data_IF_412536831942
#
_entry.id   IF_412536831942
#
_cell.length_a   1.000
_cell.length_b   1.000
_cell.length_c   1.000
_cell.angle_alpha   90.00
_cell.angle_beta   90.00
_cell.angle_gamma   90.00
#
_symmetry.space_group_name_H-M   'P 1'
#
loop_
_entity.id
_entity.type
_entity.pdbx_description
1 polymer ?
#
# COMPACT_ATOMS: atom_id res chain seq x y z
N UNK A 1 28.25 -20.17 34.30
CA UNK A 1 26.88 -18.62 33.45
C UNK A 1 27.63 -18.45 32.09
N UNK A 2 27.51 -18.88 31.00
CA UNK A 2 28.12 -17.80 29.71
C UNK A 2 27.36 -16.76 30.25
N UNK A 3 27.50 -15.59 29.68
CA UNK A 3 27.22 -14.04 29.66
C UNK A 3 26.51 -14.77 27.87
N UNK A 4 25.50 -14.59 27.62
CA UNK A 4 24.21 -14.74 26.60
C UNK A 4 25.20 -13.31 26.13
N UNK A 5 26.15 -13.28 24.67
CA UNK A 5 26.53 -12.04 23.92
C UNK A 5 25.28 -11.02 23.66
N UNK A 6 25.18 -10.15 23.96
CA UNK A 6 23.77 -8.98 24.12
C UNK A 6 24.43 -8.11 23.14
N UNK A 7 25.59 -8.40 22.05
CA UNK A 7 25.98 -7.94 20.61
C UNK A 7 24.96 -8.93 20.05
N UNK A 8 24.88 -10.09 19.73
CA UNK A 8 24.57 -11.54 19.21
C UNK A 8 23.34 -11.38 19.39
N UNK A 9 22.57 -11.17 20.08
CA UNK A 9 21.30 -11.35 20.35
C UNK A 9 20.58 -10.23 19.65
N UNK A 10 21.47 -8.91 19.64
CA UNK A 10 20.69 -7.44 19.62
C UNK A 10 21.29 -7.52 17.70
N UNK A 11 22.29 -8.19 17.12
CA UNK A 11 23.01 -8.13 15.75
C UNK A 11 21.33 -8.96 14.97
N UNK A 12 21.13 -10.08 16.32
CA UNK A 12 20.18 -11.26 15.24
C UNK A 12 18.92 -10.67 15.42
N UNK A 13 18.31 -9.93 16.39
CA UNK A 13 16.78 -9.53 16.60
C UNK A 13 16.36 -8.09 15.56
N UNK A 14 17.56 -7.57 15.19
CA UNK A 14 17.51 -6.18 13.94
C UNK A 14 17.78 -6.50 12.63
N UNK A 15 17.91 -7.99 12.72
CA UNK A 15 17.87 -8.33 10.97
C UNK A 15 16.86 -9.70 11.09
N UNK A 16 16.84 -10.14 11.61
CA UNK A 16 15.42 -11.10 11.88
C UNK A 16 13.88 -10.68 12.50
N UNK A 17 13.85 -9.98 13.02
CA UNK A 17 12.70 -9.30 14.14
C UNK A 17 11.67 -9.50 13.48
N UNK A 18 11.41 -8.71 12.19
CA UNK A 18 10.30 -8.88 11.40
C UNK A 18 9.91 -10.19 11.31
N UNK A 19 10.60 -11.22 10.91
CA UNK A 19 10.25 -12.26 10.35
C UNK A 19 10.04 -13.27 11.40
N UNK A 20 10.14 -13.36 12.65
CA UNK A 20 10.27 -13.81 13.50
C UNK A 20 9.24 -13.18 14.08
N UNK A 21 8.83 -12.11 13.95
CA UNK A 21 7.58 -11.51 14.59
C UNK A 21 6.07 -12.09 13.55
N UNK A 22 6.23 -12.19 12.67
CA UNK A 22 5.53 -12.71 11.42
C UNK A 22 5.15 -14.21 11.73
N UNK A 23 6.52 -15.05 11.93
CA UNK A 23 6.01 -16.43 12.41
C UNK A 23 5.51 -16.62 13.63
N UNK A 24 5.54 -15.90 14.97
CA UNK A 24 4.57 -15.59 16.18
C UNK A 24 3.72 -15.25 15.95
N UNK A 25 3.30 -14.58 14.54
CA UNK A 25 1.82 -14.19 14.72
C UNK A 25 1.26 -15.44 14.10
N UNK A 26 1.70 -15.97 13.28
CA UNK A 26 1.22 -17.40 12.24
C UNK A 26 0.90 -18.53 13.32
N UNK A 27 2.29 -18.35 14.39
CA UNK A 27 2.11 -19.52 15.46
C UNK A 27 1.52 -19.34 16.45
N UNK A 28 0.65 -18.25 16.75
CA UNK A 28 -0.52 -17.52 17.79
C UNK A 28 -1.60 -18.17 16.93
N UNK A 29 -1.81 -17.70 15.63
CA UNK A 29 -3.20 -17.74 15.30
C UNK A 29 -3.40 -19.36 15.06
N UNK A 30 -1.96 -20.34 14.30
CA UNK A 30 -2.04 -21.39 14.24
C UNK A 30 -2.79 -22.34 15.62
N UNK A 31 -2.25 -21.79 16.82
CA UNK A 31 -2.66 -22.52 18.10
C UNK A 31 -4.37 -22.19 18.47
N UNK A 32 -4.85 -20.65 18.37
CA UNK A 32 -5.70 -20.41 18.54
C UNK A 32 -7.25 -21.18 17.43
N UNK A 33 -6.85 -21.46 16.27
CA UNK A 33 -7.58 -22.13 15.39
C UNK A 33 -6.90 -23.14 14.36
N UNK A 34 -6.81 -23.74 14.60
CA UNK A 34 -5.74 -25.17 13.86
C UNK A 34 -6.66 -25.67 12.85
N UNK A 35 -8.07 -26.06 13.09
CA UNK A 35 -8.29 -26.48 11.62
C UNK A 35 -9.08 -25.08 10.69
N UNK A 36 -8.78 -24.35 11.27
CA UNK A 36 -8.99 -22.75 10.20
C UNK A 36 -8.03 -22.18 9.14
N UNK A 37 -7.27 -22.13 10.38
CA UNK A 37 -6.05 -21.15 9.89
C UNK A 37 -4.89 -21.53 8.24
N UNK A 38 -4.80 -23.13 8.44
CA UNK A 38 -3.96 -23.49 7.43
C UNK A 38 -4.77 -24.01 5.94
N UNK A 39 -6.15 -23.99 6.52
CA UNK A 39 -6.76 -24.45 5.30
C UNK A 39 -6.12 -23.27 4.12
N UNK A 40 -6.29 -23.97 3.02
CA UNK A 40 -5.67 -23.47 1.45
C UNK A 40 -6.79 -22.43 1.22
N UNK A 41 -8.06 -22.88 1.45
CA UNK A 41 -9.32 -21.82 0.97
C UNK A 41 -8.76 -20.31 2.08
N UNK A 42 -8.11 -20.55 3.33
CA UNK A 42 -7.82 -19.26 4.25
C UNK A 42 -6.83 -18.90 3.52
N UNK A 43 -5.57 -19.70 3.25
CA UNK A 43 -4.63 -18.65 2.48
C UNK A 43 -4.90 -18.32 1.40
N UNK A 44 -5.71 -18.62 0.35
CA UNK A 44 -6.27 -17.82 -0.67
C UNK A 44 -6.84 -16.33 -0.27
N UNK A 45 -7.74 -16.55 0.73
CA UNK A 45 -8.52 -15.36 1.18
C UNK A 45 -7.61 -14.83 1.56
N UNK A 46 -6.22 -14.81 2.43
CA UNK A 46 -5.13 -13.72 3.03
C UNK A 46 -4.62 -13.19 2.05
N UNK A 47 -4.41 -13.96 0.69
CA UNK A 47 -3.34 -13.33 -0.49
C UNK A 47 -4.23 -13.07 -1.29
N UNK A 48 -5.97 -12.62 -1.26
CA UNK A 48 -6.61 -12.05 -1.61
C UNK A 48 -6.92 -10.77 -1.11
N UNK A 49 -6.82 -10.85 0.09
CA UNK A 49 -7.20 -9.55 1.08
C UNK A 49 -5.55 -8.65 1.04
N UNK A 50 -4.71 -9.55 0.91
CA UNK A 50 -3.48 -8.62 0.58
C UNK A 50 -3.11 -7.86 -0.52
N UNK A 51 -3.84 -7.97 -1.79
CA UNK A 51 -3.48 -7.91 -3.12
C UNK A 51 -3.51 -7.07 -3.47
N UNK A 52 -5.18 -5.73 -2.50
CA UNK A 52 -5.16 -4.66 -2.82
C UNK A 52 -4.06 -3.49 -1.81
N UNK A 53 -3.80 -4.22 -0.69
CA UNK A 53 -3.12 -3.75 0.54
C UNK A 53 -1.41 -3.46 -0.60
N UNK A 54 -0.84 -4.93 -0.98
CA UNK A 54 0.31 -4.61 -1.80
C UNK A 54 0.74 -4.14 -2.93
N UNK A 55 -0.31 -3.72 -3.34
CA UNK A 55 -0.47 -2.56 -4.44
C UNK A 55 -0.43 -1.69 -4.68
N UNK A 56 -1.19 -0.73 -2.97
CA UNK A 56 -1.25 0.65 -2.60
C UNK A 56 0.24 1.11 -1.94
N UNK A 57 0.74 -0.29 -1.07
CA UNK A 57 1.77 -0.08 -0.47
C UNK A 57 3.25 -0.22 -1.44
N UNK A 58 2.84 -0.78 -2.43
CA UNK A 58 3.82 -0.63 -3.39
C UNK A 58 3.97 0.35 -4.40
N UNK A 59 3.05 1.43 -4.50
CA UNK A 59 3.08 2.65 -4.64
C UNK A 59 3.75 3.82 -4.11
N UNK A 60 3.00 3.54 -2.71
CA UNK A 60 3.63 4.40 -1.67
C UNK A 60 5.31 4.06 -0.77
N UNK A 61 5.46 2.64 -1.38
CA UNK A 61 6.92 2.82 -1.46
C UNK A 61 8.38 3.42 -1.91
N UNK A 62 7.34 3.60 -3.08
CA UNK A 62 8.52 4.62 -4.10
C UNK A 62 8.28 5.99 -3.88
N UNK A 63 7.24 6.68 -3.02
CA UNK A 63 7.25 7.78 -2.41
C UNK A 63 8.08 7.96 -1.04
N UNK A 64 7.99 7.00 -0.22
CA UNK A 64 8.68 6.76 0.77
C UNK A 64 10.16 6.65 0.83
N UNK A 65 10.51 6.15 -0.07
CA UNK A 65 11.91 5.58 -0.68
C UNK A 65 12.89 6.97 -0.69
N UNK A 66 12.33 8.20 -1.11
CA UNK A 66 12.46 9.30 -1.16
C UNK A 66 12.41 10.36 0.23
N UNK A 67 11.91 9.91 1.48
CA UNK A 67 11.97 10.55 1.99
C UNK A 67 10.22 10.96 2.64
N UNK A 68 9.56 11.00 1.44
CA UNK A 68 8.17 11.80 1.33
C UNK A 68 6.94 10.59 1.81
N UNK A 69 5.81 11.54 2.26
CA UNK A 69 4.99 10.94 2.84
C UNK A 69 3.43 10.84 1.50
N UNK A 70 2.61 10.17 1.44
CA UNK A 70 1.45 10.49 0.32
C UNK A 70 0.24 9.58 1.38
N UNK A 71 -0.14 10.69 1.85
CA UNK A 71 -1.65 10.47 2.54
C UNK A 71 -3.08 10.30 1.63
N UNK A 72 -3.01 10.54 0.27
CA UNK A 72 -3.95 10.86 -0.32
C UNK A 72 -4.43 9.31 -0.85
N UNK A 73 -3.51 8.40 -0.72
CA UNK A 73 -3.84 6.78 -0.90
C UNK A 73 -4.99 6.36 -0.61
N UNK A 74 -5.55 6.23 0.17
CA UNK A 74 -7.23 6.15 0.35
C UNK A 74 -8.06 6.91 -0.37
N UNK A 75 -7.92 8.33 0.30
CA UNK A 75 -8.91 9.32 -1.33
C UNK A 75 -8.99 8.39 -2.81
N UNK A 76 -7.69 9.49 -3.37
CA UNK A 76 -7.82 8.40 -4.70
C UNK A 76 -8.10 7.26 -5.16
N UNK A 77 -8.26 6.21 -3.90
CA UNK A 77 -8.79 4.81 -4.54
C UNK A 77 -9.84 4.72 -4.87
N UNK A 78 -10.54 5.84 -3.45
CA UNK A 78 -11.76 5.75 -3.34
C UNK A 78 -12.76 6.75 -4.82
N UNK A 79 -11.76 8.07 -4.90
CA UNK A 79 -12.40 8.40 -6.14
C UNK A 79 -11.93 7.73 -7.22
N UNK A 80 -11.04 7.20 -7.64
CA UNK A 80 -10.75 6.43 -8.80
C UNK A 80 -11.89 5.31 -8.75
N UNK A 81 -12.30 4.71 -7.64
CA UNK A 81 -13.40 3.93 -7.99
C UNK A 81 -14.20 4.70 -8.01
N UNK A 82 -15.09 5.14 -7.77
CA UNK A 82 -15.98 6.13 -7.97
C UNK A 82 -16.29 6.55 -9.54
N UNK A 83 -15.09 7.38 -9.94
CA UNK A 83 -14.72 7.61 -11.26
C UNK A 83 -15.03 6.37 -12.24
N UNK A 84 -14.33 5.24 -11.93
CA UNK A 84 -14.76 3.60 -13.03
C UNK A 84 -15.63 3.73 -12.71
N UNK A 85 -16.93 3.71 -11.56
CA UNK A 85 -18.15 3.53 -11.75
C UNK A 85 -19.09 3.99 -11.96
N UNK A 86 -19.27 5.29 -12.39
CA UNK A 86 -19.66 6.50 -13.65
C UNK A 86 -19.49 6.03 -14.74
N UNK A 87 -18.10 5.86 -14.68
CA UNK A 87 -17.90 5.85 -16.36
C UNK A 87 -18.55 4.68 -16.88
N UNK A 88 -18.69 3.84 -16.06
CA UNK A 88 -19.47 2.37 -16.63
C UNK A 88 -21.06 2.36 -16.22
N UNK A 89 -21.21 2.61 -15.67
CA UNK A 89 -22.70 2.96 -15.08
C UNK A 89 -23.42 4.17 -15.65
N UNK A 90 -22.98 5.50 -15.14
CA UNK A 90 -23.63 6.41 -15.75
C UNK A 90 -23.51 6.66 -17.35
N UNK A 91 -22.35 6.45 -17.67
CA UNK A 91 -21.83 6.73 -19.44
C UNK A 91 -22.14 5.79 -19.97
N UNK A 92 -21.92 4.55 -19.78
CA UNK A 92 -22.13 2.94 -20.44
C UNK A 92 -21.19 2.78 -21.09
N UNK A 93 -20.46 3.27 -20.17
CA UNK A 93 -18.61 3.17 -21.27
C UNK A 93 -18.26 1.53 -20.86
N UNK A 94 -17.11 0.99 -22.22
CA UNK A 94 -16.84 -0.29 -21.55
C UNK A 94 -15.64 -0.61 -20.55
N UNK A 95 -15.97 -1.85 -20.04
CA UNK A 95 -15.37 -2.09 -18.89
C UNK A 95 -13.84 -1.41 -18.89
N UNK A 96 -13.20 -2.28 -20.34
CA UNK A 96 -11.73 -1.91 -20.02
C UNK A 96 -11.41 -0.51 -20.39
N UNK A 97 -11.97 0.16 -21.26
CA UNK A 97 -11.40 1.56 -21.37
C UNK A 97 -11.76 2.52 -19.90
N UNK A 98 -13.14 2.24 -19.42
CA UNK A 98 -12.83 2.79 -18.09
C UNK A 98 -11.76 2.47 -17.09
N UNK A 99 -11.50 1.04 -17.05
CA UNK A 99 -10.07 1.21 -16.33
C UNK A 99 -8.81 1.59 -16.53
N UNK A 100 -8.98 1.55 -18.03
CA UNK A 100 -7.62 2.87 -18.76
C UNK A 100 -7.46 3.77 -17.97
N UNK A 101 -8.96 4.92 -18.05
CA UNK A 101 -8.71 5.99 -17.93
C UNK A 101 -9.11 6.17 -16.68
N UNK A 102 -9.13 5.07 -15.14
CA UNK A 102 -9.32 5.32 -13.93
C UNK A 102 -7.92 5.24 -13.61
N UNK A 103 -6.56 4.42 -14.67
CA UNK A 103 -5.13 4.42 -14.17
C UNK A 103 -5.07 5.69 -14.77
N UNK A 104 -4.74 6.48 -15.86
CA UNK A 104 -4.50 7.79 -15.97
C UNK A 104 -5.43 8.55 -15.12
N UNK A 105 -6.24 8.80 -14.85
CA UNK A 105 -6.60 9.55 -13.84
C UNK A 105 -5.88 9.32 -12.29
N UNK A 106 -6.00 8.26 -12.12
CA UNK A 106 -4.65 7.83 -11.04
C UNK A 106 -3.31 8.68 -10.75
N UNK A 107 -2.99 8.65 -12.19
CA UNK A 107 -1.25 9.11 -12.63
C UNK A 107 -1.27 10.58 -12.69
N UNK A 108 -2.82 11.36 -12.76
CA UNK A 108 -2.60 12.43 -13.06
C UNK A 108 -2.98 13.14 -11.32
N UNK A 109 -3.75 13.02 -11.05
CA UNK A 109 -3.78 12.67 -9.13
C UNK A 109 -2.89 12.75 -8.44
N UNK A 110 -2.15 11.71 -8.78
CA UNK A 110 -0.35 11.43 -8.56
C UNK A 110 0.61 12.36 -9.06
N UNK A 111 0.47 12.65 -10.21
CA UNK A 111 1.21 14.42 -10.73
C UNK A 111 1.06 15.27 -9.96
N UNK A 112 -0.03 16.00 -9.79
CA UNK A 112 -0.73 16.92 -9.22
C UNK A 112 -0.41 16.97 -7.32
N UNK A 113 -0.57 15.74 -6.72
CA UNK A 113 0.69 15.32 -5.53
C UNK A 113 1.55 15.72 -5.32
N UNK A 114 2.24 15.56 -6.62
CA UNK A 114 3.97 15.58 -6.55
C UNK A 114 4.38 17.06 -7.11
N UNK A 115 3.07 17.65 -7.65
CA UNK A 115 3.90 18.77 -8.26
C UNK A 115 3.54 19.85 -7.38
N UNK A 116 2.62 19.38 -6.07
CA UNK A 116 2.34 20.23 -5.15
C UNK A 116 3.51 20.45 -4.32
N UNK A 117 4.40 19.21 -3.87
CA UNK A 117 5.37 18.80 -3.04
C UNK A 117 6.49 19.07 -3.82
N UNK A 118 6.86 19.08 -4.90
CA UNK A 118 7.85 18.73 -5.90
C UNK A 118 8.63 20.14 -6.11
N UNK A 119 7.50 20.91 -7.31
CA UNK A 119 7.83 22.35 -7.22
C UNK A 119 7.21 23.34 -6.98
N UNK A 120 5.81 23.16 -6.29
CA UNK A 120 5.29 24.26 -5.50
C UNK A 120 5.92 24.23 -4.16
N UNK A 121 6.71 23.29 -2.68
CA UNK A 121 7.94 23.35 -1.86
C UNK A 121 6.15 23.21 -0.68
N UNK A 122 5.45 22.99 -0.92
CA UNK A 122 4.38 22.80 0.07
C UNK A 122 4.55 21.10 0.75
N UNK A 123 5.14 20.98 2.32
CA UNK A 123 5.38 20.04 2.97
C UNK A 123 4.39 19.01 2.33
N UNK A 124 4.90 17.74 2.20
CA UNK A 124 4.34 16.53 1.72
C UNK A 124 3.08 16.25 2.91
N UNK A 125 3.41 16.41 4.05
CA UNK A 125 2.19 15.91 4.75
C UNK A 125 0.98 16.67 4.76
N UNK A 126 1.04 18.06 4.82
CA UNK A 126 0.21 19.25 4.35
C UNK A 126 -0.53 18.96 3.14
N UNK A 127 0.42 18.81 2.02
CA UNK A 127 0.22 19.00 0.81
C UNK A 127 -0.82 17.73 0.37
N UNK A 128 -0.83 16.74 1.06
CA UNK A 128 -1.41 15.19 0.25
C UNK A 128 -2.63 15.29 1.22
N UNK A 129 -2.14 15.54 2.39
CA UNK A 129 -3.70 15.64 3.65
C UNK A 129 -4.87 16.41 2.64
N UNK A 130 -4.20 17.63 2.25
CA UNK A 130 -5.24 19.37 1.96
C UNK A 130 -6.16 18.22 0.69
N UNK A 131 -4.96 17.54 0.00
CA UNK A 131 -5.33 17.70 -1.31
C UNK A 131 -6.50 15.90 -1.24
N UNK A 132 -6.10 15.26 -0.31
CA UNK A 132 -6.64 14.33 0.34
C UNK A 132 -8.42 14.42 0.89
N UNK A 133 -8.48 15.58 1.32
CA UNK A 133 -9.85 16.71 1.31
C UNK A 133 -10.42 16.92 0.31
N UNK A 134 -9.60 17.74 -0.54
CA UNK A 134 -10.41 18.34 -1.36
C UNK A 134 -10.69 16.74 -2.77
N UNK A 135 -10.29 16.08 -2.99
CA UNK A 135 -10.65 14.55 -3.56
C UNK A 135 -11.84 13.87 -3.07
N UNK A 136 -11.86 13.92 -1.28
CA UNK A 136 -12.90 13.49 -0.52
C UNK A 136 -14.09 14.18 -0.85
N UNK A 137 -14.07 15.89 -0.85
CA UNK A 137 -14.98 16.52 -1.06
C UNK A 137 -15.57 16.22 -2.60
N UNK A 138 -15.02 16.13 -3.30
CA UNK A 138 -15.41 16.19 -4.93
C UNK A 138 -16.58 14.91 -5.04
N UNK A 139 -15.29 13.91 -4.65
CA UNK A 139 -16.22 12.69 -4.70
C UNK A 139 -17.40 12.22 -3.76
N UNK A 140 -17.98 12.50 -2.57
CA UNK A 140 -18.69 12.82 -2.24
C UNK A 140 -20.13 14.05 -2.74
N UNK A 141 -19.91 15.19 -3.48
CA UNK A 141 -20.54 15.64 -3.88
C UNK A 141 -21.11 14.97 -5.17
N UNK A 142 -19.96 14.56 -5.67
CA UNK A 142 -20.71 14.00 -7.45
C UNK A 142 -21.43 12.54 -6.66
N UNK A 143 -21.28 12.22 -5.93
CA UNK A 143 -22.10 10.72 -5.38
C UNK A 143 -22.86 10.79 -4.34
N UNK A 144 -23.04 12.04 -3.95
CA UNK A 144 -24.07 12.74 -2.86
C UNK A 144 -24.24 11.39 -1.70
N UNK A 145 -22.43 10.98 -1.39
CA UNK A 145 -22.51 10.12 0.01
C UNK A 145 -22.88 8.37 -0.64
N UNK A 146 -23.55 8.36 -2.03
CA UNK A 146 -24.21 7.27 -2.30
C UNK A 146 -23.26 6.57 -2.86
N UNK A 147 -23.35 4.75 -2.63
CA UNK A 147 -22.53 4.21 -3.73
C UNK A 147 -22.45 3.87 -5.01
N UNK A 148 -22.15 3.87 -6.05
CA UNK A 148 -22.50 3.35 -7.70
C UNK A 148 -22.87 2.10 -7.16
N UNK A 149 -24.14 1.69 -8.08
CA UNK A 149 -24.10 0.05 -7.96
C UNK A 149 -24.49 -0.82 -9.10
N UNK A 150 -24.88 -1.66 -9.56
CA UNK A 150 -25.12 -2.17 -10.84
C UNK A 150 -23.89 -2.19 -11.82
N UNK A 151 -22.56 -2.60 -11.50
CA UNK A 151 -21.50 -2.34 -12.27
C UNK A 151 -21.81 -3.75 -13.28
N UNK A 152 -21.24 -3.58 -14.46
CA UNK A 152 -21.65 -5.05 -15.44
C UNK A 152 -20.55 -5.62 -14.69
N UNK A 153 -21.11 -7.31 -15.48
CA UNK A 153 -20.90 -8.71 -14.84
C UNK A 153 -19.36 -8.50 -15.20
N UNK A 154 -18.84 -8.15 -16.47
CA UNK A 154 -17.54 -8.55 -16.88
C UNK A 154 -16.25 -8.33 -15.49
N UNK A 155 -16.84 -6.30 -14.83
CA UNK A 155 -16.29 -6.15 -14.30
C UNK A 155 -16.01 -6.82 -12.90
N UNK A 156 -16.40 -7.84 -13.07
CA UNK A 156 -16.19 -8.87 -11.68
C UNK A 156 -15.24 -9.70 -11.80
N UNK A 157 -14.50 -9.92 -13.27
CA UNK A 157 -12.48 -10.77 -13.13
C UNK A 157 -12.20 -9.97 -12.57
N UNK A 158 -11.98 -8.85 -12.06
CA UNK A 158 -10.37 -8.33 -11.13
C UNK A 158 -10.86 -9.14 -9.89
N UNK A 159 -11.71 -8.66 -9.23
CA UNK A 159 -12.38 -9.16 -8.04
C UNK A 159 -12.39 -10.69 -7.50
N UNK A 160 -12.99 -10.71 -8.16
CA UNK A 160 -13.62 -12.59 -7.96
C UNK A 160 -13.68 -13.23 -8.92
N UNK A 161 -12.81 -12.80 -9.66
CA UNK A 161 -12.68 -14.03 -11.00
C UNK A 161 -11.32 -14.97 -10.37
N UNK A 162 -11.26 -16.02 -10.79
CA UNK A 162 -10.07 -17.09 -10.89
C UNK A 162 -9.17 -17.76 -12.27
N UNK A 163 -8.40 -17.79 -12.24
CA UNK A 163 -7.25 -17.99 -13.41
C UNK A 163 -6.95 -18.89 -12.92
N UNK A 164 -7.01 -20.63 -13.15
CA UNK A 164 -6.26 -21.83 -13.07
C UNK A 164 -6.61 -21.90 -11.42
N UNK A 165 -8.10 -21.47 -10.81
CA UNK A 165 -7.91 -22.19 -9.43
C UNK A 165 -7.56 -20.58 -8.37
N UNK A 166 -6.61 -19.75 -8.71
CA UNK A 166 -5.96 -18.63 -8.64
C UNK A 166 -6.61 -17.40 -8.79
N UNK A 167 -7.36 -16.48 -7.40
CA UNK A 167 -7.74 -15.62 -7.95
C UNK A 167 -6.69 -14.24 -8.69
N UNK A 168 -7.76 -13.48 -9.68
CA UNK A 168 -7.55 -12.53 -10.90
C UNK A 168 -5.79 -11.26 -9.72
N UNK A 169 -7.07 -10.85 -8.66
CA UNK A 169 -6.36 -9.80 -7.55
C UNK A 169 -5.22 -10.26 -7.59
N UNK A 170 -4.70 -11.68 -7.27
CA UNK A 170 -3.34 -12.01 -6.62
C UNK A 170 -2.27 -12.41 -7.84
N UNK A 171 -3.07 -12.41 -9.28
CA UNK A 171 -2.05 -12.12 -10.58
C UNK A 171 -1.54 -10.71 -11.03
N UNK A 172 -2.63 -9.66 -10.43
CA UNK A 172 -2.59 -8.10 -10.19
C UNK A 172 -1.21 -7.90 -9.73
N UNK A 173 -1.15 -8.21 -8.42
CA UNK A 173 -0.62 -8.05 -7.05
C UNK A 173 0.79 -8.59 -7.37
N UNK A 174 1.26 -9.79 -7.80
CA UNK A 174 2.79 -10.02 -8.13
C UNK A 174 2.87 -9.47 -9.47
N UNK A 175 2.27 -9.12 -10.56
CA UNK A 175 2.72 -8.56 -11.79
C UNK A 175 3.01 -6.83 -11.54
N UNK A 176 2.51 -6.12 -10.42
CA UNK A 176 2.40 -5.15 -10.22
C UNK A 176 4.02 -4.87 -9.04
N UNK A 177 4.10 -5.83 -8.15
CA UNK A 177 5.05 -5.90 -7.10
C UNK A 177 6.54 -6.14 -8.13
N UNK A 178 6.35 -7.01 -9.27
CA UNK A 178 7.52 -7.34 -9.73
C UNK A 178 7.76 -5.90 -11.06
N UNK A 179 7.04 -5.41 -11.31
CA UNK A 179 7.06 -4.10 -12.23
C UNK A 179 7.43 -3.05 -11.15
N UNK A 180 7.28 -2.77 -10.33
CA UNK A 180 7.56 -1.56 -9.18
C UNK A 180 8.91 -1.93 -8.55
N UNK A 181 9.34 -3.23 -8.27
CA UNK A 181 10.61 -3.59 -8.07
C UNK A 181 11.66 -3.96 -9.32
N UNK A 182 11.21 -4.23 -10.66
CA UNK A 182 12.26 -3.68 -11.49
C UNK A 182 12.53 -2.30 -11.94
N UNK A 183 11.23 -1.35 -11.81
CA UNK A 183 11.36 0.29 -11.78
C UNK A 183 12.14 0.36 -11.05
N UNK A 184 12.52 0.12 -9.48
CA UNK A 184 13.20 0.78 -8.41
C UNK A 184 14.59 0.03 -8.33
N UNK A 185 15.18 -1.32 -8.88
CA UNK A 185 16.40 -2.12 -8.27
C UNK A 185 17.00 -2.02 -10.14
N UNK A 186 16.40 -1.67 -11.35
CA UNK A 186 17.19 -2.24 -12.26
C UNK A 186 17.05 -0.77 -13.37
N UNK A 187 16.11 0.35 -12.99
CA UNK A 187 16.02 1.50 -14.19
C UNK A 187 16.93 3.02 -13.60
N UNK A 188 17.59 3.51 -14.22
CA UNK A 188 17.68 4.95 -13.94
C UNK A 188 16.99 5.89 -12.73
N UNK A 189 15.53 5.58 -13.13
CA UNK A 189 14.58 6.52 -12.07
C UNK A 189 14.56 5.87 -10.80
N UNK A 190 14.75 4.30 -10.36
CA UNK A 190 14.89 3.90 -9.04
C UNK A 190 16.17 4.67 -8.01
N UNK A 191 16.81 4.39 -9.17
CA UNK A 191 18.55 4.61 -8.85
C UNK A 191 18.67 5.95 -7.81
N UNK A 192 18.13 7.00 -9.02
CA UNK A 192 17.73 8.49 -8.48
C UNK A 192 16.85 8.63 -7.53
N UNK A 193 15.51 7.93 -7.15
CA UNK A 193 14.96 7.96 -5.92
C UNK A 193 15.55 7.23 -5.28
N UNK A 194 16.28 6.62 -4.38
CA UNK A 194 16.96 6.41 -3.56
C UNK A 194 18.15 7.08 -3.08
N UNK A 195 19.05 7.94 -4.41
CA UNK A 195 20.08 9.09 -3.88
C UNK A 195 19.38 10.11 -3.56
N UNK A 196 18.36 10.43 -3.48
CA UNK A 196 17.17 11.70 -3.21
C UNK A 196 17.06 11.01 -1.49
N UNK A 197 16.32 9.88 -1.49
CA UNK A 197 16.05 9.34 -0.10
C UNK A 197 17.82 9.56 0.85
N UNK A 198 18.45 8.69 0.52
CA UNK A 198 19.91 9.17 1.03
C UNK A 198 20.61 10.28 1.08
N UNK A 199 20.32 11.44 0.53
CA UNK A 199 21.02 12.90 0.64
C UNK A 199 20.00 13.73 -0.72
N UNK A 200 19.39 14.42 -0.38
CA UNK A 200 18.74 15.65 -1.34
C UNK A 200 19.41 16.48 -2.20
N UNK A 201 20.20 16.96 -0.98
CA UNK A 201 21.17 17.87 -1.28
C UNK A 201 22.32 17.05 -2.46
N UNK A 202 23.09 16.45 -2.17
CA UNK A 202 24.39 15.47 -2.53
C UNK A 202 23.41 14.66 -3.96
N UNK A 203 22.49 14.93 -3.98
CA UNK A 203 21.46 13.96 -5.52
C UNK A 203 21.15 14.97 -6.25
N UNK A 204 20.95 16.39 -5.77
CA UNK A 204 21.13 17.53 -6.62
C UNK A 204 22.25 18.08 -6.83
N UNK A 205 23.62 17.95 -6.08
CA UNK A 205 24.74 18.48 -6.51
C UNK A 205 25.25 17.49 -7.52
N UNK A 206 25.01 16.23 -7.40
CA UNK A 206 25.00 15.47 -8.70
C UNK A 206 24.37 15.23 -9.79
N UNK A 207 23.55 16.47 -10.20
CA UNK A 207 23.30 16.69 -11.34
C UNK A 207 21.87 16.04 -11.62
N UNK A 208 21.20 15.36 -10.26
CA UNK A 208 19.53 13.99 -10.40
C UNK A 208 18.70 15.39 -10.46
N UNK A 209 17.79 15.52 -11.32
CA UNK A 209 16.33 16.65 -11.17
C UNK A 209 15.77 16.15 -10.47
N UNK A 210 15.82 16.03 -8.57
CA UNK A 210 15.17 16.05 -7.52
C UNK A 210 13.73 16.26 -8.29
N UNK A 211 13.01 17.59 -8.45
CA UNK A 211 11.63 17.46 -8.40
C UNK A 211 10.95 16.51 -9.63
N UNK A 212 11.81 16.64 -11.01
CA UNK A 212 11.02 14.95 -11.69
C UNK A 212 10.93 14.31 -10.88
N UNK A 213 11.95 13.30 -10.52
CA UNK A 213 11.62 11.95 -10.08
C UNK A 213 11.16 11.87 -8.75
N UNK A 214 10.74 13.15 -7.64
CA UNK A 214 9.69 13.50 -6.77
C UNK A 214 8.21 13.16 -7.08
N UNK A 215 7.97 14.26 -8.11
CA UNK A 215 6.48 13.82 -9.29
C UNK A 215 6.71 12.86 -9.66
N UNK A 216 7.67 12.17 -10.49
CA UNK A 216 7.27 10.66 -11.15
C UNK A 216 6.79 9.46 -9.87
N UNK A 217 7.35 9.82 -8.37
CA UNK A 217 7.27 8.92 -7.61
C UNK A 217 6.00 8.78 -7.08
N UNK A 218 5.09 9.84 -6.93
CA UNK A 218 3.65 10.20 -6.78
C UNK A 218 3.23 9.65 -7.62
N UNK A 219 3.07 10.12 -8.98
CA UNK A 219 2.39 9.24 -10.15
C UNK A 219 2.22 7.63 -10.34
N UNK A 220 3.55 7.31 -9.25
CA UNK A 220 3.54 5.55 -9.56
C UNK A 220 2.90 5.13 -8.33
N UNK A 221 2.37 6.06 -7.33
CA UNK A 221 2.05 6.07 -6.01
C UNK A 221 -0.06 6.17 -7.20
N UNK A 222 -0.26 7.02 -7.45
CA UNK A 222 -1.10 7.25 -7.61
C UNK A 222 -2.14 6.16 -8.70
N UNK A 223 -1.21 5.55 -9.81
CA UNK A 223 -1.22 4.18 -10.26
C UNK A 223 -1.53 3.14 -9.65
N UNK A 224 -1.01 3.10 -8.62
CA UNK A 224 -0.96 1.83 -7.97
C UNK A 224 -2.16 2.38 -7.02
N UNK A 225 -2.87 3.38 -6.77
CA UNK A 225 -4.27 3.20 -5.88
C UNK A 225 -5.67 2.94 -7.26
N UNK A 226 -5.05 3.74 -8.18
CA UNK A 226 -6.27 2.84 -9.48
C UNK A 226 -5.82 1.66 -9.48
N UNK A 227 -5.18 1.30 -9.48
CA UNK A 227 -5.18 -0.33 -9.86
C UNK A 227 -5.62 -1.33 -8.35
N UNK A 228 -5.52 -0.79 -6.72
CA UNK A 228 -5.85 -1.30 -5.94
C UNK A 228 -7.73 -0.81 -5.67
N UNK A 229 -8.06 0.48 -6.73
CA UNK A 229 -9.58 0.60 -6.60
C UNK A 229 -10.26 -0.13 -7.72
N UNK A 230 -9.56 -0.57 -8.93
CA UNK A 230 -10.12 -1.42 -9.89
C UNK A 230 -10.86 -3.05 -8.99
N UNK A 231 -9.56 -3.29 -8.25
CA UNK A 231 -9.49 -4.48 -7.27
C UNK A 231 -10.79 -4.79 -6.24
N UNK A 232 -10.36 -3.59 -5.72
CA UNK A 232 -11.62 -3.06 -4.54
C UNK A 232 -13.03 -3.30 -5.01
N UNK A 233 -13.26 -2.24 -6.11
CA UNK A 233 -14.40 -2.16 -6.88
C UNK A 233 -15.14 -2.96 -7.48
N UNK A 234 -14.60 -4.28 -7.76
CA UNK A 234 -14.64 -5.15 -8.63
C UNK A 234 -15.29 -6.28 -7.76
N UNK A 235 -14.62 -6.45 -6.46
CA UNK A 235 -14.60 -7.11 -5.32
C UNK A 235 -15.77 -6.95 -4.37
N UNK A 236 -16.25 -5.67 -3.97
CA UNK A 236 -17.52 -5.42 -3.25
C UNK A 236 -18.29 -5.32 -4.72
N UNK A 237 -18.42 -4.94 -5.69
CA UNK A 237 -19.60 -4.74 -6.79
C UNK A 237 -20.22 -3.40 -7.12
N UNK A 238 -19.25 -2.83 -5.88
CA UNK A 238 -20.23 -1.20 -5.82
C UNK A 238 -18.50 -0.56 -5.42
N UNK A 239 -19.08 0.93 -5.82
CA UNK A 239 -18.30 1.74 -5.76
C UNK A 239 -18.46 3.05 -4.76
N UNK A 240 -18.37 2.69 -3.49
CA UNK A 240 -18.74 3.72 -2.30
C UNK A 240 -17.71 4.87 -2.06
N UNK A 241 -18.16 5.94 -2.09
CA UNK A 241 -16.66 7.28 -2.42
C UNK A 241 -16.05 7.50 -0.53
N UNK A 242 -16.49 6.04 -0.38
CA UNK A 242 -15.19 5.96 0.72
C UNK A 242 -14.77 5.08 1.18
N UNK A 243 -14.99 3.72 0.19
CA UNK A 243 -13.79 2.45 0.20
C UNK A 243 -12.52 2.30 0.40
N UNK A 244 -11.87 3.49 -0.34
CA UNK A 244 -10.38 3.43 0.11
C UNK A 244 -9.75 3.86 1.25
N UNK A 245 -10.55 4.56 2.03
CA UNK A 245 -9.84 5.09 3.42
C UNK A 245 -9.46 4.25 4.57
N UNK A 246 -10.09 3.40 4.52
CA UNK A 246 -9.38 2.16 5.60
C UNK A 246 -7.67 2.15 4.91
N UNK A 247 -7.90 1.78 3.88
CA UNK A 247 -6.72 1.42 3.10
C UNK A 247 -5.05 2.16 3.68
N UNK A 248 -5.93 3.64 3.76
CA UNK A 248 -4.62 4.39 3.87
C UNK A 248 -3.18 4.15 5.30
N UNK A 249 -4.38 4.09 6.25
CA UNK A 249 -3.32 3.55 7.47
C UNK A 249 -2.81 2.15 7.27
N UNK A 250 -3.59 1.00 6.61
CA UNK A 250 -2.80 -0.41 6.27
C UNK A 250 -1.66 -0.20 5.64
N UNK A 251 -1.73 0.95 4.29
CA UNK A 251 -0.91 1.15 3.76
C UNK A 251 0.37 1.28 3.93
N UNK A 252 0.82 2.33 4.93
CA UNK A 252 1.13 2.67 6.07
C UNK A 252 1.82 1.76 6.79
N UNK A 253 0.77 1.78 7.04
CA UNK A 253 1.85 0.01 8.21
C UNK A 253 2.31 -0.76 7.56
N UNK A 254 1.99 -1.16 6.58
CA UNK A 254 2.21 -2.19 5.68
C UNK A 254 3.93 -1.74 5.01
N UNK A 255 4.69 -0.36 4.95
CA UNK A 255 5.73 0.22 4.25
C UNK A 255 6.28 -0.05 5.84
N UNK A 256 6.20 0.61 6.26
CA UNK A 256 7.05 0.95 7.91
C UNK A 256 7.23 -0.47 8.15
N UNK A 257 6.25 -1.19 8.94
CA UNK A 257 6.87 -3.01 8.80
C UNK A 257 7.52 -3.38 8.30
N UNK A 258 7.28 -3.27 6.85
CA UNK A 258 7.62 -4.25 5.66
C UNK A 258 9.56 -3.60 6.10
N UNK A 259 9.75 -2.03 6.38
CA UNK A 259 11.00 -1.55 6.51
C UNK A 259 12.00 -2.12 7.14
N UNK A 260 11.25 -2.13 8.41
CA UNK A 260 11.66 -3.03 9.49
C UNK A 260 12.92 -4.19 9.01
N UNK A 261 11.94 -5.10 8.29
CA UNK A 261 12.43 -6.78 8.05
C UNK A 261 13.64 -6.97 7.45
N UNK A 262 14.57 -5.59 6.40
CA UNK A 262 15.53 -5.75 6.15
C UNK A 262 16.68 -4.68 6.58
N UNK A 263 17.65 -5.26 6.45
CA UNK A 263 18.74 -4.51 6.87
C UNK A 263 18.63 -2.77 6.82
N UNK A 264 18.62 -1.72 7.06
CA UNK A 264 18.82 -0.09 6.80
C UNK A 264 17.51 0.15 7.45
N UNK A 265 16.11 -0.09 7.65
CA UNK A 265 15.05 0.47 7.31
C UNK A 265 14.15 1.36 6.80
N UNK A 266 14.73 0.86 5.81
CA UNK A 266 14.50 1.32 4.20
C UNK A 266 13.32 0.96 3.61
N UNK A 267 12.77 1.99 3.02
CA UNK A 267 11.47 1.25 2.27
C UNK A 267 11.51 0.51 1.45
N UNK A 268 11.29 -1.09 0.85
CA UNK A 268 11.51 -1.69 -0.20
C UNK A 268 10.99 -2.69 -0.87
N UNK A 269 10.19 -3.00 -2.29
CA UNK A 269 9.21 -4.06 -2.65
C UNK A 269 9.06 -5.09 -1.55
N UNK A 270 9.95 -5.84 -1.49
CA UNK A 270 10.17 -6.80 -0.59
C UNK A 270 9.76 -6.89 0.63
N UNK A 271 10.20 -5.97 1.63
CA UNK A 271 9.51 -5.39 2.68
C UNK A 271 8.29 -4.98 2.49
N UNK A 272 7.66 -4.62 1.99
CA UNK A 272 6.85 -3.91 1.79
C UNK A 272 5.23 -5.14 1.90
N UNK A 273 5.86 -6.48 0.74
CA UNK A 273 5.41 -7.31 0.25
C UNK A 273 5.28 -7.89 2.02
N UNK A 274 6.36 -8.41 2.78
CA UNK A 274 6.16 -9.10 3.90
C UNK A 274 5.15 -8.44 4.95
N UNK A 275 5.44 -6.83 4.75
CA UNK A 275 4.55 -6.04 5.85
C UNK A 275 2.79 -6.24 5.12
N UNK A 276 2.83 -6.44 4.45
CA UNK A 276 1.22 -6.67 3.73
C UNK A 276 0.89 -7.93 4.06
N UNK A 277 1.64 -9.33 4.37
CA UNK A 277 1.57 -10.41 4.44
C UNK A 277 1.25 -10.40 6.17
N UNK A 278 1.93 -9.45 7.14
CA UNK A 278 2.07 -9.59 8.37
C UNK A 278 0.66 -8.50 8.56
N UNK A 279 0.13 -7.57 8.13
CA UNK A 279 -1.19 -6.85 8.47
C UNK A 279 -2.37 -7.99 7.83
N UNK A 280 -1.95 -8.42 6.81
CA UNK A 280 -3.14 -9.14 5.90
C UNK A 280 -3.61 -10.78 6.75
N UNK A 281 -2.38 -11.35 7.62
CA UNK A 281 -2.46 -12.17 8.64
C UNK A 281 -3.27 -12.32 10.01
N UNK A 282 -2.50 -10.59 10.23
CA UNK A 282 -2.92 -10.03 11.46
C UNK A 282 -4.65 -9.85 11.58
N UNK A 283 -5.02 -9.38 10.37
CA UNK A 283 -6.73 -8.87 9.96
C UNK A 283 -7.33 -10.26 9.89
N UNK A 284 -6.87 -11.22 9.31
CA UNK A 284 -7.67 -12.42 9.01
C UNK A 284 -7.35 -13.01 10.16
N UNK A 285 -6.82 -13.68 11.02
CA UNK A 285 -6.40 -14.36 12.09
C UNK A 285 -7.37 -13.27 13.35
N UNK A 286 -7.28 -12.14 13.11
CA UNK A 286 -8.41 -11.59 14.66
C UNK A 286 -10.13 -11.74 13.96
N UNK A 287 -10.18 -11.54 12.76
CA UNK A 287 -11.66 -11.96 12.34
C UNK A 287 -11.90 -13.51 12.47
N UNK A 288 -10.94 -14.60 12.06
CA UNK A 288 -10.94 -16.17 12.61
C UNK A 288 -11.57 -16.38 13.89
N UNK A 289 -11.05 -15.43 15.15
CA UNK A 289 -10.91 -15.28 16.12
C UNK A 289 -12.17 -14.56 16.56
N UNK A 290 -13.44 -13.97 16.00
CA UNK A 290 -14.51 -13.19 16.04
C UNK A 290 -14.27 -12.04 16.73
N UNK A 291 -12.74 -10.95 16.51
CA UNK A 291 -12.52 -10.20 17.33
C UNK A 291 -13.24 -8.86 16.54
N UNK A 292 -14.06 -7.90 17.48
CA UNK A 292 -14.58 -7.05 16.89
C UNK A 292 -13.53 -5.76 16.20
N UNK A 293 -13.94 -5.36 15.24
CA UNK A 293 -13.29 -4.85 14.14
C UNK A 293 -12.69 -3.47 15.02
N UNK A 294 -13.12 -2.84 16.16
CA UNK A 294 -12.62 -1.58 16.44
C UNK A 294 -11.27 -2.23 17.44
N UNK A 295 -11.45 -3.38 18.26
CA UNK A 295 -10.33 -3.96 18.84
C UNK A 295 -9.44 -4.62 17.57
N UNK A 296 -9.60 -4.49 16.20
CA UNK A 296 -8.63 -4.70 15.14
C UNK A 296 -7.94 -3.63 14.68
N UNK A 297 -8.73 -2.30 14.77
CA UNK A 297 -7.80 -1.18 14.36
C UNK A 297 -7.24 -0.55 15.66
N UNK A 298 -7.17 -1.08 17.29
CA UNK A 298 -6.58 -0.88 18.17
C UNK A 298 -5.35 -1.89 18.04
N UNK A 299 -5.00 -2.93 17.65
CA UNK A 299 -4.38 -3.88 17.13
C UNK A 299 -3.29 -3.51 16.44
N UNK A 300 -3.56 -2.73 15.04
CA UNK A 300 -2.83 -2.28 14.20
C UNK A 300 -2.08 -1.02 14.34
N UNK A 301 -3.19 -0.33 15.30
CA UNK A 301 -1.98 1.04 16.01
C UNK A 301 -1.12 0.80 16.11
N UNK A 302 -1.18 -0.01 17.49
CA UNK A 302 -0.33 -0.70 18.29
C UNK A 302 0.78 -1.52 17.21
N UNK A 303 0.91 -2.18 16.44
CA UNK A 303 1.58 -2.39 15.39
C UNK A 303 2.12 -1.84 14.90
N UNK A 304 1.71 -0.64 14.01
CA UNK A 304 2.05 0.65 13.74
C UNK A 304 3.42 1.38 14.19
N UNK A 305 2.97 1.84 15.41
CA UNK A 305 3.51 2.55 16.36
C UNK A 305 5.04 1.90 16.84
N UNK A 306 4.83 0.45 16.99
CA UNK A 306 6.04 -0.13 17.37
C UNK A 306 7.07 -0.22 16.41
N UNK A 307 6.47 -0.54 14.86
CA UNK A 307 7.57 -0.55 13.81
C UNK A 307 8.15 0.68 13.44
N UNK A 308 7.31 2.17 13.40
CA UNK A 308 7.45 3.12 13.34
C UNK A 308 8.58 3.25 14.42
N UNK A 309 8.78 3.32 15.49
CA UNK A 309 9.40 3.07 16.72
C UNK A 309 11.08 2.54 16.46
N UNK A 310 10.72 1.36 15.75
CA UNK A 310 11.72 0.36 15.59
C UNK A 310 12.87 0.84 14.59
N UNK A 311 11.76 1.67 13.31
CA UNK A 311 12.26 2.08 12.35
C UNK A 311 13.45 3.96 12.40
N UNK A 312 12.38 4.29 13.89
CA UNK A 312 13.13 5.57 14.49
C UNK A 312 14.36 5.11 14.47
N UNK A 313 14.66 4.68 15.49
CA UNK A 313 15.47 4.14 16.45
C UNK A 313 16.70 3.41 15.44
N UNK A 314 16.61 2.82 14.54
CA UNK A 314 17.47 2.43 13.76
C UNK A 314 17.90 3.07 12.47
N UNK A 315 17.41 4.50 11.99
CA UNK A 315 17.77 5.40 11.09
C UNK A 315 18.57 6.23 12.24
N UNK A 316 18.43 6.47 13.53
CA UNK A 316 18.84 7.12 14.30
C UNK A 316 20.05 7.31 14.83
N UNK A 317 20.52 5.77 14.99
CA UNK A 317 21.90 5.39 15.37
C UNK A 317 23.11 5.48 13.54
N UNK A 318 22.40 5.71 12.84
CA UNK A 318 23.22 5.31 11.47
C UNK A 318 23.34 6.98 11.45
N UNK A 319 23.53 8.51 12.15
CA UNK A 319 23.78 9.14 11.92
C UNK A 319 24.84 9.69 13.08
#
# INVERSE_FOLDING_TARGET
MKRLDKHGISKFATRYGTVVFFALICAAFAILRPHSFFKISNVVTVLRQISILAILGAGLTVVMITGRIDLTIGNTTSAISVLIGALMVDFGMNVWLACIIGVAAGALLGALNGATVAYIGIPDFIATLSMGFLISGFNQAYTKGHPISNLPKVFSIFGKGSLLGIPVSIYMMFICLVVVYIVLNKTRFGRHVYAIGGNQEAAMMSGINVKKNLLMSYVVSGMGCALGAIILSSRLQTCHPSAGDAYMMDALATVYVGATAFKNGEPNIMGTFIGALIIGVLNNGLTLCNVSYYSQDIAKGAVILLAVTITSIQRSRKK
#
